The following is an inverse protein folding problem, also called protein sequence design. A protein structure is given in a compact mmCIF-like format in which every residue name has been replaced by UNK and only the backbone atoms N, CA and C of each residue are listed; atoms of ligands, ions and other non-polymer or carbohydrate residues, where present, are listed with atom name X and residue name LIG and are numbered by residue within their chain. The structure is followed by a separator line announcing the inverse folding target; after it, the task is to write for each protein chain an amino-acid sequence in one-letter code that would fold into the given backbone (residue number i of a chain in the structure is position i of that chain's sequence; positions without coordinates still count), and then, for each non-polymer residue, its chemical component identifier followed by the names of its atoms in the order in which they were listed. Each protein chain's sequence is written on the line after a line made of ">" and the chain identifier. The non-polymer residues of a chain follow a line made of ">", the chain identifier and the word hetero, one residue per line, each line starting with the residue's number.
data_IF_669387598492
#
_entry.id   IF_669387598492
#
_cell.length_a   1.000
_cell.length_b   1.000
_cell.length_c   1.000
_cell.angle_alpha   90.00
_cell.angle_beta   90.00
_cell.angle_gamma   90.00
#
_symmetry.space_group_name_H-M   'P 1'
#
loop_
_entity.id
_entity.type
_entity.pdbx_description
1 polymer ?
#
# COMPACT_ATOMS: atom_id res chain seq x y z
N UNK A 1 -66.89 9.21 -74.86
CA UNK A 1 -67.68 8.31 -74.17
C UNK A 1 -68.50 6.90 -75.54
N UNK A 2 -68.31 6.19 -75.51
CA UNK A 2 -68.98 4.96 -76.22
C UNK A 2 -70.33 4.94 -75.69
N UNK A 3 -71.45 4.73 -76.81
CA UNK A 3 -72.50 4.47 -76.80
C UNK A 3 -73.01 2.49 -76.55
N UNK A 4 -73.17 2.28 -76.15
CA UNK A 4 -74.07 0.76 -75.97
C UNK A 4 -75.63 1.17 -75.89
N UNK A 5 -75.95 0.05 -76.90
CA UNK A 5 -77.25 -0.01 -76.57
C UNK A 5 -78.22 -0.69 -75.22
N UNK A 6 -78.89 0.04 -74.70
CA UNK A 6 -79.59 -0.13 -73.59
C UNK A 6 -80.50 -0.88 -73.41
N UNK A 7 -81.06 -1.86 -74.53
CA UNK A 7 -82.12 -3.21 -74.63
C UNK A 7 -81.57 -4.37 -74.57
N UNK A 8 -80.07 -4.27 -75.44
CA UNK A 8 -79.60 -5.70 -75.73
C UNK A 8 -78.00 -6.16 -75.13
N UNK A 9 -77.53 -4.86 -74.62
CA UNK A 9 -76.24 -4.46 -74.52
C UNK A 9 -75.16 -4.49 -75.27
N UNK A 10 -75.53 -4.88 -76.88
CA UNK A 10 -74.21 -4.70 -77.70
C UNK A 10 -73.73 -3.24 -77.66
N UNK A 11 -72.35 -3.22 -77.95
CA UNK A 11 -71.93 -1.96 -77.82
C UNK A 11 -71.51 -1.76 -79.67
N UNK A 12 -71.24 -0.60 -79.92
CA UNK A 12 -71.70 -0.27 -81.51
C UNK A 12 -70.66 -0.13 -81.76
N UNK A 13 -69.94 1.98 -80.87
CA UNK A 13 -68.60 2.13 -80.91
C UNK A 13 -68.07 1.37 -80.38
N UNK A 14 -66.85 1.29 -80.51
CA UNK A 14 -65.75 0.74 -79.56
C UNK A 14 -64.45 2.33 -79.32
N UNK A 15 -64.68 2.16 -77.96
CA UNK A 15 -64.08 3.64 -77.78
C UNK A 15 -62.49 2.84 -78.05
N UNK A 16 -61.90 3.87 -79.08
CA UNK A 16 -60.27 3.88 -79.35
C UNK A 16 -59.50 4.25 -78.03
N UNK A 17 -58.67 3.40 -77.03
CA UNK A 17 -57.76 3.96 -76.27
C UNK A 17 -56.71 4.65 -77.00
N UNK A 18 -56.83 5.61 -76.59
CA UNK A 18 -55.75 7.04 -76.79
C UNK A 18 -54.41 6.23 -76.03
N UNK A 19 -53.53 5.75 -76.89
CA UNK A 19 -52.40 5.68 -76.15
C UNK A 19 -51.92 6.51 -75.10
N UNK A 20 -51.78 5.99 -73.68
CA UNK A 20 -51.23 7.18 -72.98
C UNK A 20 -49.92 8.23 -72.99
N UNK A 21 -49.99 9.34 -73.54
CA UNK A 21 -49.20 9.71 -74.03
C UNK A 21 -47.65 9.79 -72.83
N UNK A 22 -46.32 9.56 -73.23
CA UNK A 22 -45.17 9.61 -72.63
C UNK A 22 -45.04 10.85 -71.87
N UNK A 23 -44.16 10.86 -70.61
CA UNK A 23 -44.47 11.97 -69.80
C UNK A 23 -43.23 12.87 -70.35
N UNK A 24 -43.80 13.72 -71.48
CA UNK A 24 -42.74 14.94 -72.26
C UNK A 24 -42.31 16.01 -71.02
N UNK A 25 -43.28 16.30 -70.31
CA UNK A 25 -42.98 17.35 -69.46
C UNK A 25 -42.70 17.46 -68.10
N UNK A 26 -41.36 17.17 -68.22
CA UNK A 26 -40.60 17.08 -66.73
C UNK A 26 -40.45 18.44 -65.91
N UNK A 27 -40.25 17.90 -64.25
CA UNK A 27 -39.82 18.78 -63.43
C UNK A 27 -39.11 18.56 -62.61
N UNK A 28 -37.23 19.12 -62.31
CA UNK A 28 -36.72 18.40 -61.58
C UNK A 28 -36.26 18.69 -60.08
N UNK A 29 -35.89 17.58 -59.63
CA UNK A 29 -35.97 16.93 -58.46
C UNK A 29 -34.82 18.00 -57.93
N UNK A 30 -34.62 18.24 -57.00
CA UNK A 30 -33.36 19.34 -56.50
C UNK A 30 -31.88 18.01 -55.87
N UNK A 31 -31.09 18.62 -56.43
CA UNK A 31 -29.48 17.64 -55.66
C UNK A 31 -29.34 17.72 -54.25
N UNK A 32 -29.28 17.01 -53.29
CA UNK A 32 -29.01 17.19 -52.03
C UNK A 32 -27.54 16.43 -51.87
N UNK A 33 -26.64 17.35 -51.51
CA UNK A 33 -25.21 17.01 -51.33
C UNK A 33 -24.98 16.33 -50.09
N UNK A 34 -24.31 14.94 -50.07
CA UNK A 34 -24.44 13.92 -48.62
C UNK A 34 -23.42 14.99 -47.98
N UNK A 35 -23.84 14.80 -46.57
CA UNK A 35 -23.06 15.67 -45.38
C UNK A 35 -22.44 14.25 -44.91
N UNK A 36 -21.95 14.45 -43.04
CA UNK A 36 -20.97 13.22 -42.67
C UNK A 36 -22.25 12.80 -41.29
N UNK A 37 -23.75 13.73 -41.25
CA UNK A 37 -24.76 12.91 -40.92
C UNK A 37 -25.94 12.47 -41.40
N UNK A 38 -25.99 13.18 -42.65
CA UNK A 38 -26.83 12.73 -43.50
C UNK A 38 -26.54 12.79 -45.01
N UNK A 39 -27.38 11.24 -45.45
CA UNK A 39 -26.96 11.07 -46.79
C UNK A 39 -27.56 11.91 -47.92
N UNK A 40 -26.96 12.17 -48.89
CA UNK A 40 -27.10 13.08 -50.36
C UNK A 40 -28.46 12.36 -51.04
N UNK A 41 -28.56 12.77 -51.82
CA UNK A 41 -30.06 12.21 -53.23
C UNK A 41 -29.36 13.01 -54.75
N UNK A 42 -29.09 12.18 -55.31
CA UNK A 42 -28.79 12.74 -56.40
C UNK A 42 -29.63 13.40 -57.30
N UNK A 43 -29.71 14.37 -58.24
CA UNK A 43 -30.77 15.10 -59.13
C UNK A 43 -31.66 14.01 -59.39
N UNK A 44 -33.02 14.14 -59.42
CA UNK A 44 -34.23 13.64 -60.24
C UNK A 44 -35.11 14.50 -61.35
N UNK A 45 -36.46 13.59 -61.85
CA UNK A 45 -37.03 13.68 -62.20
C UNK A 45 -38.41 13.90 -62.16
N UNK A 46 -39.23 14.56 -62.39
CA UNK A 46 -41.27 14.10 -62.01
C UNK A 46 -41.78 14.16 -63.33
N UNK A 47 -42.83 13.77 -63.73
CA UNK A 47 -43.77 14.83 -64.60
C UNK A 47 -44.12 15.75 -63.88
N UNK A 48 -44.33 16.96 -64.36
CA UNK A 48 -44.35 18.16 -64.12
C UNK A 48 -46.47 18.28 -64.41
N UNK A 49 -47.26 17.18 -65.20
CA UNK A 49 -48.41 17.48 -65.01
C UNK A 49 -48.86 16.22 -64.24
N UNK A 50 -48.03 15.57 -64.15
CA UNK A 50 -48.94 13.90 -63.36
C UNK A 50 -48.15 13.49 -62.58
N UNK A 51 -47.03 14.45 -61.85
CA UNK A 51 -46.19 13.78 -60.62
C UNK A 51 -45.52 12.90 -60.55
N UNK A 52 -45.88 11.26 -61.98
CA UNK A 52 -45.42 10.05 -61.59
C UNK A 52 -43.18 10.55 -61.74
N UNK A 53 -42.70 9.71 -61.15
CA UNK A 53 -41.52 9.88 -61.14
C UNK A 53 -41.13 9.66 -62.31
N UNK A 54 -39.86 10.01 -63.43
CA UNK A 54 -39.42 9.63 -64.51
C UNK A 54 -38.13 9.57 -63.90
N UNK A 55 -37.36 9.84 -63.21
CA UNK A 55 -35.96 9.65 -63.06
C UNK A 55 -35.74 9.67 -61.86
N UNK A 56 -36.12 8.46 -60.39
CA UNK A 56 -35.44 8.08 -59.12
C UNK A 56 -34.87 9.10 -58.85
N UNK A 57 -34.61 10.01 -57.64
CA UNK A 57 -33.37 9.96 -56.76
C UNK A 57 -32.67 8.89 -56.22
N UNK A 58 -31.38 8.81 -56.48
CA UNK A 58 -30.50 7.82 -55.72
C UNK A 58 -29.80 7.97 -54.12
N UNK A 59 -29.96 7.53 -53.39
CA UNK A 59 -29.58 7.79 -52.56
C UNK A 59 -27.61 7.76 -52.20
N UNK A 60 -27.57 9.12 -52.22
CA UNK A 60 -25.47 8.86 -51.98
C UNK A 60 -25.59 9.11 -50.35
N UNK A 61 -24.26 8.07 -50.41
CA UNK A 61 -24.09 7.74 -49.37
C UNK A 61 -23.40 9.17 -48.42
N UNK A 62 -23.38 9.03 -47.20
CA UNK A 62 -22.90 10.09 -46.29
C UNK A 62 -20.91 10.16 -46.60
N UNK A 63 -20.72 11.84 -46.39
CA UNK A 63 -19.16 11.27 -46.58
C UNK A 63 -18.20 11.16 -44.92
N UNK A 64 -17.15 10.78 -45.21
CA UNK A 64 -16.38 10.46 -43.92
C UNK A 64 -15.89 11.64 -43.36
N UNK A 65 -16.19 11.65 -42.08
CA UNK A 65 -15.63 12.95 -41.04
C UNK A 65 -14.08 13.01 -40.94
N UNK A 66 -13.92 13.99 -42.28
CA UNK A 66 -12.72 14.17 -42.83
C UNK A 66 -11.99 15.25 -41.98
N UNK A 67 -13.25 16.46 -41.57
CA UNK A 67 -12.75 17.82 -40.64
C UNK A 67 -12.94 17.62 -39.40
N UNK A 68 -11.79 17.72 -38.77
CA UNK A 68 -11.64 17.47 -37.57
C UNK A 68 -11.47 18.42 -36.09
N UNK A 69 -12.07 18.38 -35.31
CA UNK A 69 -11.21 19.17 -34.20
C UNK A 69 -10.67 18.12 -32.90
N UNK A 70 -9.48 18.93 -32.46
CA UNK A 70 -8.97 17.93 -31.17
C UNK A 70 -9.47 18.48 -30.17
N UNK A 71 -10.13 17.22 -29.33
CA UNK A 71 -10.18 17.07 -27.99
C UNK A 71 -9.10 17.22 -27.00
N UNK A 72 -8.76 18.34 -26.06
CA UNK A 72 -7.66 18.15 -25.38
C UNK A 72 -7.01 17.07 -24.66
N UNK A 73 -5.88 16.44 -24.17
CA UNK A 73 -5.46 15.69 -23.61
C UNK A 73 -5.96 16.54 -21.87
N UNK A 74 -6.03 15.52 -20.78
CA UNK A 74 -6.32 15.72 -19.17
C UNK A 74 -5.24 15.28 -18.55
N UNK A 75 -4.05 15.57 -18.01
CA UNK A 75 -3.30 14.68 -17.50
C UNK A 75 -4.18 14.35 -15.85
N UNK A 76 -3.71 12.70 -15.66
CA UNK A 76 -4.09 12.44 -14.24
C UNK A 76 -3.47 13.28 -13.43
N UNK A 77 -4.62 13.32 -12.07
CA UNK A 77 -3.69 13.80 -11.15
C UNK A 77 -3.82 12.61 -9.56
N UNK A 78 -3.35 12.62 -8.45
CA UNK A 78 -3.69 11.28 -7.59
C UNK A 78 -5.16 11.15 -6.70
N UNK A 79 -5.83 12.48 -7.44
CA UNK A 79 -7.84 12.57 -6.78
C UNK A 79 -8.65 12.09 -8.25
N UNK A 80 -7.96 12.38 -9.25
CA UNK A 80 -9.01 12.21 -10.74
C UNK A 80 -8.38 11.56 -11.44
N UNK A 81 -8.70 10.80 -12.68
CA UNK A 81 -7.76 9.86 -14.07
C UNK A 81 -7.63 10.87 -14.87
N UNK A 82 -7.23 11.05 -16.11
CA UNK A 82 -6.86 11.69 -16.97
C UNK A 82 -7.28 11.52 -17.73
N UNK A 83 -7.30 12.07 -19.36
CA UNK A 83 -8.06 11.45 -20.69
C UNK A 83 -6.45 11.19 -21.53
N UNK A 84 -6.44 10.64 -22.35
CA UNK A 84 -5.73 10.68 -23.45
C UNK A 84 -6.08 11.97 -24.34
N UNK A 85 -5.20 12.17 -25.80
CA UNK A 85 -5.64 13.59 -26.76
C UNK A 85 -6.91 12.97 -27.73
N UNK A 86 -7.91 13.13 -28.13
CA UNK A 86 -8.83 12.64 -28.91
C UNK A 86 -9.14 13.81 -29.91
N UNK A 87 -10.12 13.15 -30.68
CA UNK A 87 -10.56 13.77 -32.20
C UNK A 87 -12.04 13.71 -32.08
N UNK A 88 -12.85 14.58 -32.49
CA UNK A 88 -13.70 14.44 -32.89
C UNK A 88 -14.38 15.65 -34.65
N UNK A 89 -15.70 15.38 -34.92
CA UNK A 89 -15.70 15.93 -36.50
C UNK A 89 -16.35 17.25 -36.09
N UNK A 90 -15.59 18.51 -36.62
CA UNK A 90 -16.04 19.72 -36.63
C UNK A 90 -17.59 19.61 -37.03
N UNK A 91 -18.38 19.35 -37.52
CA UNK A 91 -19.37 19.63 -38.56
C UNK A 91 -20.44 18.61 -38.02
N UNK A 92 -20.19 17.82 -37.02
CA UNK A 92 -21.45 16.66 -36.86
C UNK A 92 -21.20 16.19 -35.50
N UNK A 93 -20.02 16.63 -34.87
CA UNK A 93 -19.67 15.80 -32.94
C UNK A 93 -19.56 15.07 -33.09
N UNK A 94 -19.79 13.70 -34.13
CA UNK A 94 -19.01 12.35 -34.10
C UNK A 94 -17.68 12.33 -33.79
N UNK A 95 -17.51 11.67 -32.62
CA UNK A 95 -16.16 11.40 -32.20
C UNK A 95 -15.15 10.53 -33.07
N UNK A 96 -14.15 10.79 -33.50
CA UNK A 96 -13.29 9.71 -34.41
C UNK A 96 -12.30 9.09 -34.04
N UNK A 97 -11.65 10.22 -32.50
CA UNK A 97 -10.52 9.05 -32.24
C UNK A 97 -11.24 9.25 -30.38
N UNK A 98 -11.76 8.42 -30.09
CA UNK A 98 -12.27 8.40 -28.68
C UNK A 98 -10.91 8.37 -27.86
N UNK A 99 -11.21 9.29 -26.43
CA UNK A 99 -10.08 9.82 -25.58
C UNK A 99 -10.15 8.53 -24.66
N UNK A 100 -8.81 8.09 -24.21
CA UNK A 100 -8.72 6.89 -23.24
C UNK A 100 -8.66 7.40 -21.69
N UNK A 101 -8.87 6.96 -20.87
CA UNK A 101 -8.67 6.96 -19.51
C UNK A 101 -7.63 6.67 -19.09
N UNK A 102 -6.19 7.69 -18.80
CA UNK A 102 -5.19 7.36 -18.27
C UNK A 102 -5.41 7.38 -16.33
N UNK A 103 -4.95 6.50 -15.81
CA UNK A 103 -5.15 6.26 -14.46
C UNK A 103 -4.49 7.00 -13.36
N UNK A 104 -5.20 7.09 -12.59
CA UNK A 104 -4.26 8.04 -11.12
C UNK A 104 -3.15 8.23 -10.97
N UNK A 105 -2.00 8.74 -10.50
CA UNK A 105 -0.75 8.55 -10.16
C UNK A 105 -0.55 8.71 -8.54
N UNK A 106 0.14 8.23 -8.25
CA UNK A 106 0.34 8.38 -6.90
C UNK A 106 0.71 9.56 -6.03
N UNK A 107 0.41 9.87 -4.52
CA UNK A 107 0.50 11.53 -3.95
C UNK A 107 2.04 11.57 -4.35
N UNK A 108 2.57 12.80 -4.49
CA UNK A 108 3.45 13.01 -4.70
C UNK A 108 4.19 13.60 -3.47
N UNK A 109 4.96 13.43 -2.70
CA UNK A 109 5.04 13.58 -1.27
C UNK A 109 5.71 15.29 -1.10
N UNK A 110 5.77 16.16 -0.18
CA UNK A 110 6.66 17.73 0.30
C UNK A 110 7.83 17.11 0.98
N UNK A 111 8.61 17.84 1.60
CA UNK A 111 9.64 18.04 2.70
C UNK A 111 8.70 17.56 4.31
N UNK A 112 9.21 16.14 4.94
CA UNK A 112 8.59 16.26 6.06
C UNK A 112 8.51 17.91 6.97
N UNK A 113 7.55 17.83 7.65
CA UNK A 113 7.25 18.05 9.01
C UNK A 113 7.17 17.59 9.88
N UNK A 114 8.00 17.90 10.76
CA UNK A 114 7.98 17.37 12.26
C UNK A 114 6.71 17.81 13.19
N UNK A 115 5.64 17.07 13.55
CA UNK A 115 4.71 16.94 14.40
C UNK A 115 4.94 16.90 15.56
N UNK A 116 5.74 15.53 15.87
CA UNK A 116 6.31 15.75 17.91
C UNK A 116 7.20 15.21 17.56
N UNK A 117 8.14 15.10 18.50
CA UNK A 117 9.71 14.68 18.38
C UNK A 117 9.85 13.57 19.54
N UNK A 118 10.53 12.53 19.29
CA UNK A 118 10.24 11.43 19.58
C UNK A 118 11.07 11.70 20.78
N UNK A 119 10.73 10.84 21.96
CA UNK A 119 11.60 10.63 23.23
C UNK A 119 12.32 9.56 23.31
N UNK A 120 13.32 9.36 24.26
CA UNK A 120 14.15 8.05 24.69
C UNK A 120 13.10 6.63 24.40
N UNK A 121 12.06 7.21 25.05
CA UNK A 121 11.30 5.77 25.16
C UNK A 121 10.00 6.00 24.50
N UNK A 122 9.43 7.12 23.48
CA UNK A 122 7.98 7.32 22.77
C UNK A 122 8.26 7.93 21.06
N UNK A 123 7.75 7.05 20.63
CA UNK A 123 7.83 7.20 19.32
C UNK A 123 7.08 8.77 19.22
N UNK A 124 7.82 9.67 17.99
CA UNK A 124 7.71 10.91 17.32
C UNK A 124 6.34 10.58 16.41
N UNK A 125 6.10 11.57 15.63
CA UNK A 125 5.48 12.04 14.50
C UNK A 125 6.06 12.89 13.44
N UNK A 126 5.41 12.82 12.23
CA UNK A 126 5.54 13.70 11.09
C UNK A 126 4.99 13.58 10.16
N UNK A 127 4.71 14.50 9.19
CA UNK A 127 3.68 14.40 7.99
C UNK A 127 4.14 14.63 6.80
N UNK A 128 4.01 14.47 6.01
CA UNK A 128 4.18 15.27 4.59
C UNK A 128 2.66 15.39 3.56
N UNK A 129 2.61 16.54 2.78
CA UNK A 129 1.46 16.96 2.28
C UNK A 129 1.54 16.67 0.74
N UNK A 130 0.54 15.95 0.10
CA UNK A 130 0.36 16.18 -1.05
C UNK A 130 0.42 17.11 -2.45
N UNK A 131 1.60 17.50 -3.06
CA UNK A 131 1.33 18.71 -3.91
C UNK A 131 0.51 18.95 -4.67
N UNK A 132 -0.21 17.55 -5.28
CA UNK A 132 -1.26 18.38 -6.31
C UNK A 132 -2.57 17.89 -5.57
N UNK A 133 -2.76 17.48 -4.01
CA UNK A 133 -4.21 17.45 -3.31
C UNK A 133 -4.28 17.81 -1.91
N UNK A 134 -3.12 18.22 -1.14
CA UNK A 134 -3.56 18.63 -0.01
C UNK A 134 -3.33 17.28 0.83
N UNK A 135 -3.23 16.29 0.67
CA UNK A 135 -3.89 14.73 1.59
C UNK A 135 -2.11 14.91 2.37
N UNK A 136 -2.62 14.88 3.57
CA UNK A 136 -1.55 14.18 4.95
C UNK A 136 -1.31 12.91 4.73
N UNK A 137 0.32 12.55 4.89
CA UNK A 137 0.53 11.19 4.83
C UNK A 137 1.26 11.24 6.30
N UNK A 138 0.90 10.80 6.96
CA UNK A 138 1.41 10.71 8.65
C UNK A 138 2.55 9.60 8.33
N UNK A 139 3.82 9.65 9.27
CA UNK A 139 4.77 8.33 9.50
C UNK A 139 5.03 8.99 10.80
N UNK A 140 5.22 8.10 11.78
CA UNK A 140 5.88 7.45 12.77
C UNK A 140 7.45 7.90 12.81
N UNK A 141 7.88 8.84 13.79
CA UNK A 141 9.25 8.52 13.90
C UNK A 141 9.80 7.75 15.35
N UNK A 142 10.70 7.16 14.97
CA UNK A 142 10.92 5.78 16.15
C UNK A 142 11.75 6.76 17.20
N UNK A 143 10.91 6.29 18.53
CA UNK A 143 11.91 6.61 20.13
C UNK A 143 13.83 6.75 19.94
N UNK A 144 14.15 7.69 20.05
CA UNK A 144 15.78 7.73 20.08
C UNK A 144 16.67 6.76 20.81
N UNK A 145 15.82 6.36 21.61
CA UNK A 145 16.64 5.12 22.78
C UNK A 145 17.82 6.19 23.56
N UNK A 146 18.56 5.62 24.38
CA UNK A 146 19.60 6.35 25.03
C UNK A 146 21.00 6.99 24.22
N UNK A 147 21.12 8.27 24.39
CA UNK A 147 22.07 8.70 23.83
C UNK A 147 23.48 7.32 24.00
N UNK A 148 24.65 8.00 23.16
CA UNK A 148 25.69 7.01 23.49
C UNK A 148 25.44 5.94 23.15
N UNK A 149 24.61 4.92 23.10
CA UNK A 149 24.66 3.77 22.08
C UNK A 149 25.04 3.30 20.68
N UNK A 150 26.27 2.22 20.46
CA UNK A 150 26.47 2.73 19.62
C UNK A 150 26.32 0.70 18.55
N UNK A 151 26.43 1.04 17.43
CA UNK A 151 25.80 -0.10 16.54
C UNK A 151 26.93 -1.24 15.52
N UNK A 152 26.89 -1.97 16.01
CA UNK A 152 27.26 -3.08 14.48
C UNK A 152 26.65 -3.38 13.54
N UNK A 153 26.98 -2.98 12.16
CA UNK A 153 25.80 -3.48 10.81
C UNK A 153 26.32 -5.11 10.88
N UNK A 154 25.67 -5.84 10.53
CA UNK A 154 25.53 -7.13 10.12
C UNK A 154 25.76 -7.53 8.52
N UNK A 155 25.81 -6.39 7.75
CA UNK A 155 25.31 -6.89 6.41
C UNK A 155 23.86 -7.25 5.86
N UNK A 156 23.04 -7.75 6.34
CA UNK A 156 22.25 -8.38 6.45
C UNK A 156 20.87 -7.63 6.33
N UNK A 157 20.85 -6.23 6.93
CA UNK A 157 20.02 -5.10 6.82
C UNK A 157 20.11 -5.12 8.42
N UNK A 158 20.22 -5.57 9.47
CA UNK A 158 20.00 -5.55 10.75
C UNK A 158 21.68 -5.36 11.37
N UNK A 159 21.13 -4.19 12.79
CA UNK A 159 22.26 -4.00 13.92
C UNK A 159 22.04 -4.69 14.84
N UNK A 160 23.26 -4.65 15.50
CA UNK A 160 23.67 -5.15 17.15
C UNK A 160 23.94 -3.88 17.94
N UNK A 161 23.96 -4.01 19.04
CA UNK A 161 23.97 -3.09 20.33
C UNK A 161 25.04 -3.46 20.56
N UNK A 162 26.14 -2.78 20.13
CA UNK A 162 27.94 -2.84 20.69
C UNK A 162 28.37 -2.12 21.83
N UNK A 163 27.14 -1.62 22.44
CA UNK A 163 27.46 -0.79 23.96
C UNK A 163 29.00 0.23 23.30
N UNK A 164 29.20 0.43 25.04
CA UNK A 164 30.12 1.16 25.61
C UNK A 164 31.14 0.90 26.58
N UNK A 165 32.11 0.90 26.87
CA UNK A 165 32.80 0.47 28.51
C UNK A 165 32.66 2.17 29.02
N UNK A 166 32.25 3.07 28.84
CA UNK A 166 32.14 4.20 29.39
C UNK A 166 30.33 4.92 28.99
N UNK A 167 29.92 3.96 28.68
CA UNK A 167 28.45 4.39 28.93
C UNK A 167 27.85 4.76 30.02
N UNK A 168 27.28 5.73 30.29
CA UNK A 168 26.75 6.66 31.54
C UNK A 168 25.04 6.75 31.92
N UNK A 169 24.40 6.19 30.97
CA UNK A 169 23.05 6.59 31.12
C UNK A 169 22.34 5.44 31.74
N UNK A 170 22.13 5.81 33.04
CA UNK A 170 21.90 4.94 34.01
C UNK A 170 20.35 3.82 33.72
N UNK A 171 19.47 4.91 32.84
CA UNK A 171 18.39 4.09 32.29
C UNK A 171 17.96 3.52 30.79
N UNK A 172 18.97 2.36 30.59
CA UNK A 172 18.74 2.34 29.10
C UNK A 172 17.83 1.61 28.33
N UNK A 173 17.61 2.33 27.41
CA UNK A 173 16.50 2.38 26.49
C UNK A 173 17.18 1.88 25.11
N UNK A 174 16.82 0.53 24.45
CA UNK A 174 17.10 0.64 23.31
C UNK A 174 16.37 0.64 22.61
N UNK A 175 16.52 1.44 20.96
CA UNK A 175 15.32 1.57 19.91
C UNK A 175 15.53 0.76 19.16
N UNK A 176 14.11 0.05 18.47
CA UNK A 176 13.54 -0.71 17.68
C UNK A 176 14.62 -0.78 16.18
N UNK A 177 14.81 0.00 16.16
CA UNK A 177 15.18 0.51 14.74
C UNK A 177 17.09 1.45 14.57
N UNK A 178 18.09 1.47 13.98
CA UNK A 178 19.14 2.28 13.39
C UNK A 178 19.33 2.26 12.31
N UNK A 179 19.72 3.53 11.68
CA UNK A 179 19.29 3.57 10.40
C UNK A 179 18.49 3.55 9.19
N UNK A 180 17.50 3.26 9.98
CA UNK A 180 15.91 2.47 9.26
C UNK A 180 16.21 1.23 9.43
N UNK A 181 17.26 0.42 9.74
CA UNK A 181 17.40 -0.81 10.14
C UNK A 181 16.96 -1.55 11.16
N UNK A 182 16.35 -2.49 11.57
CA UNK A 182 16.03 -2.94 13.03
C UNK A 182 17.51 -3.45 13.47
N UNK A 183 17.19 -2.98 15.13
CA UNK A 183 17.56 -3.59 15.85
C UNK A 183 17.71 -5.04 16.41
N UNK A 184 18.42 -5.97 17.02
CA UNK A 184 18.09 -7.50 16.76
C UNK A 184 18.93 -8.07 17.82
N UNK A 185 19.63 -7.45 18.05
CA UNK A 185 20.77 -8.28 19.25
C UNK A 185 21.56 -7.29 20.41
N UNK A 186 21.81 -7.94 21.50
CA UNK A 186 22.89 -6.86 21.94
C UNK A 186 24.37 -7.79 22.07
N UNK A 187 25.39 -7.44 21.68
CA UNK A 187 26.54 -7.95 21.28
C UNK A 187 27.47 -8.95 22.69
N UNK A 188 28.22 -9.74 22.26
CA UNK A 188 29.37 -9.76 23.51
C UNK A 188 29.92 -8.00 24.11
N UNK A 189 30.09 -8.75 25.50
CA UNK A 189 30.58 -7.21 26.31
C UNK A 189 30.04 -6.37 26.22
N UNK A 190 28.52 -5.96 25.56
CA UNK A 190 28.05 -4.43 25.32
C UNK A 190 28.40 -3.68 26.32
N UNK A 191 27.87 -3.92 27.45
CA UNK A 191 27.71 -3.08 28.81
C UNK A 191 28.82 -3.75 29.70
N UNK A 192 30.00 -4.53 29.61
CA UNK A 192 30.46 -5.24 30.52
C UNK A 192 30.83 -4.32 31.88
N UNK A 193 30.85 -4.80 32.92
CA UNK A 193 31.21 -4.25 33.77
C UNK A 193 30.92 -2.52 34.47
N UNK A 194 29.53 -2.30 33.66
CA UNK A 194 29.46 -1.33 34.01
C UNK A 194 28.38 -0.61 35.03
N UNK A 195 28.60 0.49 35.53
CA UNK A 195 28.66 1.12 37.15
C UNK A 195 27.33 2.19 37.07
N UNK A 196 26.93 2.49 35.93
CA UNK A 196 25.91 3.34 35.77
C UNK A 196 24.52 3.01 35.90
N UNK A 197 24.39 1.81 34.89
CA UNK A 197 23.28 1.13 34.54
C UNK A 197 22.54 0.66 35.55
N UNK A 198 21.60 1.13 35.70
CA UNK A 198 20.78 0.80 36.91
C UNK A 198 19.27 0.11 35.85
N UNK A 199 18.80 0.55 34.70
CA UNK A 199 17.25 -0.27 34.33
C UNK A 199 17.86 -0.77 32.98
N UNK A 200 17.20 -1.54 31.97
CA UNK A 200 17.40 -2.09 30.43
C UNK A 200 15.92 -2.18 30.40
N UNK A 201 15.88 -1.62 28.78
CA UNK A 201 14.43 -1.68 28.46
C UNK A 201 14.82 -1.77 26.73
N UNK A 202 14.67 -3.18 26.20
CA UNK A 202 14.75 -3.60 25.18
C UNK A 202 13.49 -3.56 24.18
N UNK A 203 13.43 -3.06 23.13
CA UNK A 203 12.60 -3.10 22.05
C UNK A 203 11.90 -4.87 21.87
N UNK A 204 10.99 -5.22 21.11
CA UNK A 204 10.47 -6.04 20.23
C UNK A 204 11.28 -6.49 19.44
N UNK A 205 12.12 -6.10 19.08
CA UNK A 205 13.07 -6.62 17.82
C UNK A 205 13.97 -7.18 18.14
N UNK A 206 14.24 -7.45 19.75
CA UNK A 206 15.81 -8.18 20.01
C UNK A 206 15.41 -9.36 20.31
N UNK A 207 16.14 -10.41 19.29
CA UNK A 207 15.73 -12.07 19.62
C UNK A 207 17.07 -12.28 20.40
N UNK A 208 17.78 -11.79 20.91
CA UNK A 208 19.15 -12.36 21.65
C UNK A 208 20.24 -11.18 22.52
N UNK A 209 20.67 -11.84 23.61
CA UNK A 209 21.16 -11.06 24.23
C UNK A 209 22.63 -11.83 24.60
N UNK A 210 23.86 -11.66 24.12
CA UNK A 210 24.92 -12.48 23.68
C UNK A 210 25.80 -12.35 25.15
N UNK A 211 27.37 -13.04 25.02
CA UNK A 211 27.62 -13.50 26.10
C UNK A 211 28.14 -12.75 26.75
N UNK A 212 28.38 -12.33 27.90
CA UNK A 212 28.55 -11.10 29.38
C UNK A 212 28.55 -9.83 28.60
N UNK A 213 27.18 -9.55 27.80
CA UNK A 213 26.52 -8.36 27.57
C UNK A 213 26.40 -7.50 29.03
N UNK A 214 25.97 -8.01 29.64
CA UNK A 214 25.78 -7.21 31.27
C UNK A 214 26.54 -7.60 32.25
N UNK A 215 27.84 -8.39 32.13
CA UNK A 215 28.57 -8.92 33.22
C UNK A 215 28.64 -8.31 34.33
N UNK A 216 29.14 -7.81 35.18
CA UNK A 216 29.17 -7.10 36.59
C UNK A 216 28.60 -6.08 36.61
N UNK A 217 27.58 -5.92 35.87
CA UNK A 217 27.04 -4.74 35.88
C UNK A 217 25.70 -4.78 37.13
N UNK A 218 26.72 -4.21 38.33
CA UNK A 218 26.47 -4.45 39.95
C UNK A 218 25.32 -3.70 40.29
N UNK A 219 24.88 -2.47 39.56
CA UNK A 219 23.59 -1.81 39.76
C UNK A 219 22.32 -2.20 38.93
N UNK A 220 22.50 -3.06 38.15
CA UNK A 220 21.36 -3.04 37.40
C UNK A 220 20.02 -3.65 38.41
N UNK A 221 19.05 -3.03 38.53
CA UNK A 221 18.01 -3.01 39.17
C UNK A 221 16.67 -4.10 38.02
N UNK A 222 16.65 -3.05 37.38
CA UNK A 222 15.32 -3.33 36.29
C UNK A 222 15.51 -3.76 35.16
N UNK A 223 15.49 -5.05 34.55
CA UNK A 223 15.09 -5.66 33.06
C UNK A 223 13.89 -5.68 32.83
N UNK A 224 13.29 -4.80 31.66
CA UNK A 224 12.59 -4.94 30.63
C UNK A 224 13.00 -5.75 29.46
N UNK A 225 12.65 -6.96 29.50
CA UNK A 225 13.00 -7.87 28.41
C UNK A 225 12.09 -7.79 27.04
N UNK A 226 12.45 -7.91 25.67
CA UNK A 226 11.77 -8.27 24.35
C UNK A 226 10.68 -9.24 24.51
N UNK A 227 9.60 -9.17 24.25
CA UNK A 227 8.44 -10.43 23.97
C UNK A 227 8.90 -11.33 23.01
N UNK A 228 10.17 -11.13 21.81
CA UNK A 228 10.65 -11.70 20.78
C UNK A 228 11.78 -12.30 21.55
N UNK A 229 12.25 -12.04 22.69
CA UNK A 229 13.64 -12.85 22.73
C UNK A 229 13.80 -14.14 22.93
N UNK A 230 14.80 -14.41 22.29
CA UNK A 230 15.00 -15.86 21.85
C UNK A 230 15.96 -16.86 22.75
N UNK A 231 17.01 -15.86 23.03
CA UNK A 231 18.62 -16.45 23.31
C UNK A 231 19.15 -15.50 24.12
N UNK A 232 19.32 -16.03 25.82
CA UNK A 232 19.79 -15.23 26.64
C UNK A 232 21.52 -16.20 27.14
N UNK A 233 22.44 -15.64 26.16
CA UNK A 233 23.89 -16.61 26.05
C UNK A 233 24.41 -16.65 27.81
N UNK A 234 25.94 -16.87 27.56
CA UNK A 234 26.23 -17.61 28.73
C UNK A 234 26.70 -15.76 29.23
N UNK A 235 26.30 -16.07 30.81
CA UNK A 235 27.03 -15.26 31.86
C UNK A 235 26.70 -13.36 31.43
N UNK A 236 25.20 -13.56 30.24
CA UNK A 236 24.66 -12.64 30.19
C UNK A 236 24.54 -11.59 31.04
N UNK A 237 24.09 -11.50 32.67
CA UNK A 237 23.31 -10.93 34.03
C UNK A 237 24.94 -11.44 34.74
N UNK A 238 26.15 -12.11 34.60
CA UNK A 238 26.05 -12.46 35.76
C UNK A 238 27.14 -11.14 36.62
N UNK A 239 26.97 -11.34 38.20
CA UNK A 239 27.12 -10.31 38.78
C UNK A 239 26.52 -9.25 38.74
N UNK A 240 25.32 -9.74 38.40
CA UNK A 240 24.26 -8.21 38.43
C UNK A 240 23.59 -8.61 39.83
N UNK A 241 24.16 -7.84 40.99
CA UNK A 241 23.99 -8.17 42.19
C UNK A 241 22.87 -7.43 43.07
N UNK A 242 22.50 -5.99 42.17
CA UNK A 242 21.26 -5.46 42.34
C UNK A 242 20.05 -6.05 41.56
N UNK A 243 20.14 -6.70 40.94
CA UNK A 243 18.94 -7.45 40.19
C UNK A 243 18.11 -7.90 41.09
N UNK A 244 17.03 -7.71 41.07
CA UNK A 244 15.69 -8.39 41.81
C UNK A 244 15.09 -9.07 41.73
N UNK A 245 14.30 -9.03 40.56
CA UNK A 245 13.75 -9.38 39.62
C UNK A 245 13.65 -9.94 38.13
N UNK A 246 13.33 -10.40 37.57
CA UNK A 246 13.31 -10.43 36.58
C UNK A 246 12.33 -11.38 35.66
N UNK A 247 11.51 -10.76 34.73
CA UNK A 247 10.41 -11.37 33.90
C UNK A 247 11.04 -11.45 31.85
N UNK A 248 10.88 -13.33 32.10
CA UNK A 248 11.36 -13.54 31.37
C UNK A 248 9.79 -13.95 29.72
N UNK A 249 10.45 -14.14 28.59
CA UNK A 249 8.99 -13.89 27.75
C UNK A 249 9.21 -15.33 27.47
N UNK A 250 7.94 -15.79 26.70
CA UNK A 250 7.42 -16.86 26.52
C UNK A 250 8.37 -17.55 25.08
N UNK A 251 9.13 -16.56 24.07
CA UNK A 251 9.63 -16.81 23.29
C UNK A 251 11.12 -17.35 23.73
N UNK A 252 11.56 -17.23 24.72
CA UNK A 252 12.36 -17.96 25.73
C UNK A 252 13.06 -19.56 25.20
N UNK A 253 14.02 -19.77 24.32
CA UNK A 253 14.71 -20.84 23.83
C UNK A 253 15.75 -21.57 24.35
N UNK A 254 16.85 -20.86 24.85
CA UNK A 254 18.03 -21.04 25.79
C UNK A 254 18.65 -20.18 26.49
N UNK A 255 18.88 -20.37 27.61
CA UNK A 255 19.18 -19.51 28.86
C UNK A 255 20.94 -20.20 28.78
N UNK A 256 22.18 -19.35 28.70
CA UNK A 256 23.70 -19.98 28.34
C UNK A 256 24.45 -20.36 30.57
N UNK A 257 25.15 -20.69 29.97
CA UNK A 257 25.79 -21.09 31.65
C UNK A 257 26.00 -19.86 32.33
N UNK A 258 26.04 -19.98 33.76
CA UNK A 258 25.68 -19.12 34.48
C UNK A 258 24.86 -18.15 34.21
N UNK A 259 24.13 -17.40 33.35
CA UNK A 259 23.35 -16.45 33.09
C UNK A 259 23.33 -15.22 34.18
N UNK A 260 22.90 -15.98 35.55
CA UNK A 260 22.40 -15.25 35.88
C UNK A 260 23.20 -15.92 37.71
N UNK A 261 24.12 -15.82 37.39
CA UNK A 261 25.15 -16.32 38.68
C UNK A 261 25.94 -15.63 39.03
N UNK A 262 25.43 -15.28 40.85
CA UNK A 262 25.80 -14.45 41.72
C UNK A 262 24.81 -13.41 41.21
N UNK A 263 23.98 -13.34 41.23
CA UNK A 263 22.75 -12.16 41.06
C UNK A 263 22.11 -12.16 42.37
N UNK A 264 22.93 -11.83 43.88
CA UNK A 264 22.71 -12.13 44.89
C UNK A 264 21.53 -11.53 45.17
N UNK A 265 20.53 -10.68 44.28
CA UNK A 265 19.35 -10.32 44.88
C UNK A 265 18.11 -10.61 44.52
N UNK A 266 18.44 -11.53 43.40
CA UNK A 266 17.72 -12.39 42.22
C UNK A 266 16.58 -13.16 42.84
N UNK A 267 15.78 -12.56 43.83
CA UNK A 267 14.62 -13.49 44.46
C UNK A 267 13.43 -13.97 43.35
N UNK A 268 13.10 -13.15 42.40
CA UNK A 268 12.12 -13.51 41.75
C UNK A 268 12.37 -13.73 40.31
N UNK A 269 11.65 -14.96 39.11
CA UNK A 269 12.07 -15.32 38.23
C UNK A 269 10.47 -15.69 37.73
N UNK A 270 9.93 -14.48 36.99
CA UNK A 270 8.66 -14.76 36.27
C UNK A 270 8.75 -15.04 34.98
N UNK A 271 8.27 -16.06 34.45
CA UNK A 271 8.44 -16.55 32.72
C UNK A 271 6.86 -16.18 32.22
N UNK A 272 6.85 -15.44 31.13
CA UNK A 272 4.90 -15.37 30.70
C UNK A 272 4.80 -16.50 29.84
N UNK A 273 5.09 -17.61 29.93
CA UNK A 273 5.12 -18.71 29.06
C UNK A 273 4.50 -19.88 30.01
N UNK A 274 3.86 -21.35 30.16
CA UNK A 274 3.57 -22.31 30.87
C UNK A 274 4.77 -23.27 31.62
N UNK A 275 4.76 -23.80 32.10
CA UNK A 275 6.10 -25.05 32.97
C UNK A 275 5.76 -25.90 31.91
N UNK A 276 5.28 -25.83 30.80
CA UNK A 276 6.13 -27.05 29.29
C UNK A 276 6.66 -26.42 28.99
N UNK A 277 6.42 -24.81 28.14
CA UNK A 277 7.04 -24.21 27.41
C UNK A 277 8.69 -23.93 28.39
N UNK A 278 8.48 -24.21 29.44
CA UNK A 278 10.25 -23.44 30.45
C UNK A 278 10.83 -24.92 30.82
N UNK A 279 9.94 -26.05 31.05
CA UNK A 279 10.83 -27.16 30.83
C UNK A 279 11.42 -28.34 29.53
N UNK A 280 10.99 -27.11 28.49
CA UNK A 280 11.61 -27.21 27.36
C UNK A 280 12.89 -26.07 26.37
N UNK A 281 12.66 -25.11 27.70
CA UNK A 281 14.04 -23.93 27.86
C UNK A 281 15.51 -24.99 27.86
N UNK A 282 16.12 -24.69 26.92
CA UNK A 282 17.66 -25.50 27.39
C UNK A 282 18.48 -24.67 28.28
N UNK A 283 18.75 -25.05 29.27
CA UNK A 283 19.45 -24.58 30.42
C UNK A 283 21.03 -25.05 30.24
N UNK A 284 21.66 -23.95 30.43
CA UNK A 284 23.18 -24.08 30.74
C UNK A 284 23.86 -24.19 32.03
N UNK A 285 24.71 -25.16 32.47
CA UNK A 285 25.32 -25.39 33.44
C UNK A 285 25.24 -23.94 34.50
N UNK A 286 25.00 -24.38 36.21
CA UNK A 286 24.92 -23.30 36.76
C UNK A 286 23.50 -22.77 37.09
N UNK A 287 23.14 -23.31 36.18
CA UNK A 287 21.36 -22.73 36.31
C UNK A 287 20.77 -23.64 37.52
N UNK A 288 20.72 -24.70 38.15
CA UNK A 288 20.25 -25.31 39.20
C UNK A 288 21.33 -24.97 40.76
N UNK A 289 20.56 -24.72 42.00
CA UNK A 289 21.35 -24.65 42.86
C UNK A 289 22.49 -23.22 43.11
N UNK A 290 22.51 -22.51 41.87
CA UNK A 290 23.36 -21.30 41.71
C UNK A 290 22.89 -19.68 41.79
N UNK A 291 21.64 -19.80 41.01
CA UNK A 291 20.48 -19.11 41.03
C UNK A 291 19.87 -18.91 41.97
N UNK A 292 20.01 -17.31 43.02
CA UNK A 292 19.07 -17.40 44.31
C UNK A 292 17.59 -17.26 44.39
N UNK A 293 17.04 -17.34 43.17
CA UNK A 293 15.74 -17.67 43.31
C UNK A 293 15.30 -18.94 43.61
N UNK A 294 14.37 -19.44 44.41
CA UNK A 294 13.77 -21.08 44.67
C UNK A 294 13.19 -21.39 43.45
N UNK A 295 12.19 -20.54 42.91
CA UNK A 295 11.62 -21.21 42.17
C UNK A 295 10.97 -19.74 40.63
N UNK A 296 10.70 -20.76 39.39
CA UNK A 296 10.48 -19.63 38.48
C UNK A 296 8.70 -20.21 38.43
N UNK A 297 8.16 -18.99 38.19
CA UNK A 297 6.53 -18.65 38.13
C UNK A 297 6.61 -18.15 36.62
N UNK A 298 5.81 -19.28 36.15
CA UNK A 298 5.26 -19.69 34.72
C UNK A 298 3.49 -19.68 35.22
N UNK A 299 2.90 -18.65 33.93
CA UNK A 299 1.21 -18.87 33.86
C UNK A 299 0.22 -19.68 34.41
N UNK A 300 0.70 -21.37 34.04
CA UNK A 300 -0.28 -22.27 35.34
C UNK A 300 0.78 -23.16 36.06
N UNK A 301 1.27 -22.43 36.76
CA UNK A 301 2.02 -23.12 38.00
C UNK A 301 3.15 -22.48 38.37
N UNK A 302 4.30 -23.47 39.46
CA UNK A 302 5.55 -23.16 39.30
C UNK A 302 7.01 -23.96 39.48
N UNK A 303 8.05 -23.72 39.07
CA UNK A 303 8.77 -25.07 38.91
C UNK A 303 10.05 -24.63 39.64
N UNK A 304 10.27 -25.72 41.03
CA UNK A 304 11.27 -24.82 41.61
C UNK A 304 13.03 -25.19 41.43
N UNK A 305 13.70 -24.38 41.52
CA UNK A 305 15.45 -24.19 40.80
C UNK A 305 16.52 -25.39 42.15
N UNK A 306 15.78 -25.94 42.85
CA UNK A 306 16.81 -26.65 44.07
C UNK A 306 17.14 -27.53 43.58
#
# INVERSE_FOLDING_TARGET
>A
MGKKCNYCGKIFVKQKTIPKTECSATETLPYKAPTCKETGLTEGKKCSVCGKIVVAQKVIPTKACNSSVVLSAKAPTCTKTGLTQGKQCSICGKITTAQQIIQKVACKETTWIVDKEPTKTMDGSRHTECTMCGKIMQKQVIASGSKGLTYVDQKDGTYLVKGSYYFSDPDVVIPRMYNECNVVGIQYYAFMNNKYIESLKTPSTITFIDSQAFYGCENLKTVILAKGLEVLSGYAFKNCTSLESITLPSTLRTIGHEAFFNCTSLTTIEFEGTVEQWSAISLGTGWRGRVPATEVICSNGTVPLN
#
